data_IF_806233702906
#
_entry.id   IF_806233702906
#
_cell.length_a   1.000
_cell.length_b   1.000
_cell.length_c   1.000
_cell.angle_alpha   90.00
_cell.angle_beta   90.00
_cell.angle_gamma   90.00
#
_symmetry.space_group_name_H-M   'P 1'
#
loop_
_entity.id
_entity.type
_entity.pdbx_description
1 polymer ?
#
# COMPACT_ATOMS: atom_id res chain seq x y z
N UNK A 1 11.07 11.84 7.50
CA UNK A 1 9.89 11.69 7.18
C UNK A 1 8.95 13.19 6.79
N UNK A 2 9.78 13.74 6.27
CA UNK A 2 9.26 15.26 5.62
C UNK A 2 8.65 14.73 4.63
N UNK A 3 7.26 15.20 4.38
CA UNK A 3 6.96 15.74 2.73
C UNK A 3 5.42 14.97 2.68
N UNK A 4 5.17 13.83 3.00
CA UNK A 4 4.18 13.36 2.36
C UNK A 4 2.71 13.43 3.27
N UNK A 5 1.76 13.79 2.65
CA UNK A 5 0.67 13.75 3.10
C UNK A 5 0.09 13.48 4.50
N UNK A 6 0.05 14.15 5.48
CA UNK A 6 -0.48 13.89 6.85
C UNK A 6 -2.46 14.08 6.85
N UNK A 7 -2.84 14.18 6.41
CA UNK A 7 -4.26 14.79 6.18
C UNK A 7 -4.91 15.00 8.02
N UNK A 8 -4.77 14.22 8.79
CA UNK A 8 -5.19 14.57 10.05
C UNK A 8 -4.30 13.84 11.06
N UNK A 9 -3.77 14.83 11.80
CA UNK A 9 -3.47 14.09 13.12
C UNK A 9 -4.56 13.54 14.32
N UNK A 10 -5.53 13.33 13.49
CA UNK A 10 -6.76 12.80 14.54
C UNK A 10 -6.34 11.29 14.26
N UNK A 11 -5.92 10.63 15.56
CA UNK A 11 -6.11 9.28 15.99
C UNK A 11 -6.74 8.45 16.25
N UNK A 12 -8.07 7.91 16.20
CA UNK A 12 -8.58 7.09 16.92
C UNK A 12 -8.28 5.86 17.96
N UNK A 13 -6.72 6.40 17.84
CA UNK A 13 -6.29 5.32 18.73
C UNK A 13 -5.50 4.19 17.84
N UNK A 14 -4.91 2.98 18.72
CA UNK A 14 -4.22 1.89 17.61
C UNK A 14 -5.06 1.14 16.43
N UNK A 15 -4.47 0.90 15.63
CA UNK A 15 -5.39 -0.39 14.67
C UNK A 15 -6.14 -1.24 15.33
N UNK A 16 -7.41 -1.69 15.55
CA UNK A 16 -7.80 -2.43 16.21
C UNK A 16 -8.37 -3.53 14.71
N UNK A 17 -8.50 -4.61 15.22
CA UNK A 17 -9.03 -5.88 14.82
C UNK A 17 -10.34 -6.35 15.60
N UNK A 18 -11.50 -6.13 15.03
CA UNK A 18 -12.85 -7.25 15.18
C UNK A 18 -12.76 -8.13 14.10
N UNK A 19 -12.74 -9.75 14.41
CA UNK A 19 -12.87 -10.49 13.50
C UNK A 19 -13.84 -11.51 13.88
N UNK A 20 -15.01 -11.75 12.49
CA UNK A 20 -15.81 -13.08 13.49
C UNK A 20 -16.11 -13.77 11.91
N UNK A 21 -16.12 -14.76 11.89
CA UNK A 21 -16.18 -16.01 10.45
C UNK A 21 -17.27 -17.03 11.13
N UNK A 22 -18.47 -17.42 10.63
CA UNK A 22 -19.21 -17.93 10.50
C UNK A 22 -19.17 -19.37 9.71
N UNK A 23 -18.60 -20.56 9.68
CA UNK A 23 -18.90 -21.74 8.94
C UNK A 23 -20.13 -22.50 9.04
N UNK A 24 -21.00 -22.84 8.04
CA UNK A 24 -21.94 -23.41 8.11
C UNK A 24 -21.70 -24.96 7.27
N UNK A 25 -22.14 -26.14 7.46
CA UNK A 25 -21.67 -27.24 7.56
C UNK A 25 -22.96 -27.45 6.35
N UNK A 26 -22.78 -28.55 5.51
CA UNK A 26 -23.58 -29.03 4.57
C UNK A 26 -24.24 -30.06 5.73
N UNK A 27 -23.87 -30.70 6.72
CA UNK A 27 -25.01 -31.18 7.82
C UNK A 27 -25.70 -30.40 8.81
N UNK A 28 -25.65 -29.35 8.55
CA UNK A 28 -26.57 -28.01 9.20
C UNK A 28 -25.93 -27.63 10.40
N UNK A 29 -24.38 -28.46 10.71
CA UNK A 29 -23.94 -27.72 11.86
C UNK A 29 -23.21 -26.61 11.87
N UNK A 30 -22.82 -25.55 12.67
CA UNK A 30 -22.23 -24.43 12.41
C UNK A 30 -20.79 -24.08 13.40
N UNK A 31 -19.83 -23.49 12.89
CA UNK A 31 -18.65 -22.92 13.72
C UNK A 31 -18.29 -21.29 13.42
N UNK A 32 -18.27 -20.66 14.48
CA UNK A 32 -18.06 -19.60 14.38
C UNK A 32 -16.20 -19.15 15.31
N UNK A 33 -15.53 -17.92 14.41
CA UNK A 33 -14.46 -17.98 14.61
C UNK A 33 -14.25 -16.49 15.61
N UNK A 34 -13.74 -16.07 16.26
CA UNK A 34 -13.63 -14.63 16.60
C UNK A 34 -12.54 -14.77 16.67
N UNK A 35 -12.02 -13.15 16.50
CA UNK A 35 -10.59 -12.75 17.31
C UNK A 35 -10.93 -12.71 18.71
N UNK A 36 -9.92 -13.49 19.52
CA UNK A 36 -9.36 -13.45 21.04
C UNK A 36 -8.49 -12.84 21.45
N UNK A 37 -8.23 -13.27 22.38
CA UNK A 37 -6.35 -13.10 23.32
C UNK A 37 -5.60 -14.46 22.72
N UNK A 38 -5.81 -15.02 22.08
CA UNK A 38 -5.15 -16.16 21.82
C UNK A 38 -4.29 -15.76 20.54
N UNK A 39 -5.12 -14.60 19.85
CA UNK A 39 -4.24 -14.47 18.93
C UNK A 39 -2.73 -13.64 18.95
N UNK A 40 -2.15 -13.57 17.82
CA UNK A 40 -1.08 -12.89 17.82
C UNK A 40 -0.50 -12.05 16.80
N UNK A 41 0.13 -11.09 16.72
CA UNK A 41 0.51 -10.38 15.30
C UNK A 41 1.76 -10.16 15.55
N UNK A 42 2.21 -9.86 14.09
CA UNK A 42 3.89 -9.21 13.97
C UNK A 42 3.70 -8.01 12.83
N UNK A 43 4.48 -7.56 12.55
CA UNK A 43 4.69 -6.30 12.13
C UNK A 43 5.08 -6.49 10.82
N UNK A 44 3.70 -6.05 9.47
CA UNK A 44 4.06 -6.25 7.87
C UNK A 44 4.89 -5.97 7.09
N UNK A 45 5.19 -5.97 6.27
CA UNK A 45 6.39 -5.35 4.95
C UNK A 45 6.07 -3.70 4.79
N UNK A 46 4.70 -4.16 5.20
CA UNK A 46 3.92 -2.30 4.68
C UNK A 46 4.64 -1.50 6.08
N UNK A 47 5.50 -0.51 5.90
CA UNK A 47 6.26 0.44 6.75
C UNK A 47 5.49 1.41 7.25
N UNK A 48 4.97 2.00 5.91
CA UNK A 48 4.21 3.57 5.88
C UNK A 48 2.33 2.86 5.31
N UNK A 49 1.64 3.77 5.41
CA UNK A 49 0.14 3.72 4.70
C UNK A 49 -0.12 5.00 4.84
N UNK A 50 -0.31 5.22 3.85
CA UNK A 50 -1.30 6.51 3.95
C UNK A 50 -2.21 6.89 2.58
N UNK A 51 -4.06 6.89 2.78
CA UNK A 51 -4.73 6.83 1.23
C UNK A 51 -4.26 7.77 0.62
N UNK A 52 -3.79 9.14 1.11
CA UNK A 52 -3.28 10.41 0.26
C UNK A 52 -1.72 10.29 0.31
N UNK A 53 -0.60 9.58 0.78
CA UNK A 53 0.35 9.96 0.64
C UNK A 53 1.00 8.56 -0.02
N UNK A 54 0.43 7.28 -0.21
CA UNK A 54 0.60 6.00 -0.13
C UNK A 54 1.74 5.05 0.15
N UNK A 55 1.96 4.41 -0.05
CA UNK A 55 2.64 3.00 0.82
C UNK A 55 4.24 2.93 0.60
N UNK A 56 4.85 2.50 1.43
CA UNK A 56 6.32 1.77 1.86
C UNK A 56 5.74 0.49 1.80
N UNK A 57 6.75 -0.38 1.21
CA UNK A 57 6.72 -2.03 1.18
C UNK A 57 8.12 -2.03 1.10
N UNK A 58 8.67 -2.97 2.58
CA UNK A 58 9.71 -3.71 2.32
C UNK A 58 9.87 -5.11 2.45
N UNK A 59 9.62 -5.50 1.40
CA UNK A 59 9.66 -6.64 0.86
C UNK A 59 10.87 -7.96 1.45
N UNK A 60 12.06 -7.60 2.67
CA UNK A 60 13.06 -7.97 3.23
C UNK A 60 12.52 -8.65 4.75
N UNK A 61 11.39 -8.05 5.07
CA UNK A 61 9.95 -8.05 5.98
C UNK A 61 9.07 -9.38 5.59
N UNK A 62 8.76 -9.51 4.57
CA UNK A 62 8.12 -11.02 3.94
C UNK A 62 8.24 -12.02 4.96
N UNK A 63 7.52 -12.59 5.84
CA UNK A 63 7.63 -13.52 6.25
C UNK A 63 6.75 -15.39 5.12
N UNK A 64 7.66 -15.42 5.04
CA UNK A 64 7.83 -16.82 3.54
C UNK A 64 6.12 -18.02 4.45
N UNK A 65 5.00 -17.52 4.39
CA UNK A 65 4.41 -19.21 4.55
C UNK A 65 3.66 -18.80 5.46
N UNK A 66 3.53 -17.30 5.67
CA UNK A 66 2.59 -16.74 7.41
C UNK A 66 1.21 -17.46 7.08
N UNK A 67 0.97 -17.39 5.66
CA UNK A 67 -0.62 -17.71 5.66
C UNK A 67 -0.65 -18.87 5.18
N UNK A 68 0.18 -19.81 5.98
CA UNK A 68 -0.29 -21.82 5.67
C UNK A 68 -0.11 -22.80 6.90
N UNK A 69 -0.91 -24.07 6.59
CA UNK A 69 -1.11 -24.29 8.10
C UNK A 69 0.06 -24.74 8.28
N UNK A 70 0.41 -24.61 9.56
CA UNK A 70 1.88 -25.37 10.55
C UNK A 70 3.04 -24.18 10.43
N UNK A 71 2.81 -22.72 9.97
CA UNK A 71 3.28 -21.87 9.84
C UNK A 71 4.00 -21.41 11.31
N UNK A 72 5.64 -21.28 11.94
CA UNK A 72 5.79 -20.96 13.29
C UNK A 72 5.65 -19.68 13.49
N UNK A 73 4.69 -19.02 14.36
CA UNK A 73 4.41 -18.08 14.79
C UNK A 73 4.73 -18.01 16.41
N UNK A 74 5.72 -18.93 16.43
CA UNK A 74 6.29 -18.39 18.29
C UNK A 74 6.99 -16.83 18.19
N UNK A 75 7.69 -16.62 17.34
CA UNK A 75 8.18 -15.09 17.67
C UNK A 75 6.85 -14.03 17.34
N UNK A 76 5.64 -14.10 17.41
CA UNK A 76 4.59 -13.22 17.09
C UNK A 76 4.60 -12.87 18.32
N UNK A 77 3.79 -10.98 18.40
CA UNK A 77 3.56 -10.80 19.89
C UNK A 77 2.01 -11.62 20.07
N UNK A 78 1.78 -11.99 21.57
CA UNK A 78 0.40 -11.42 21.79
C UNK A 78 -0.82 -10.35 21.21
N UNK A 79 -2.00 -10.50 21.34
CA UNK A 79 -2.71 -9.13 21.33
C UNK A 79 -3.48 -8.60 22.34
N UNK A 80 -3.50 -7.61 22.19
CA UNK A 80 -3.86 -6.34 23.50
C UNK A 80 -5.25 -6.41 23.33
N UNK A 81 -6.16 -6.59 24.29
CA UNK A 81 -7.48 -6.65 23.83
C UNK A 81 -7.99 -5.70 24.57
N UNK A 82 -8.38 -4.59 23.73
CA UNK A 82 -9.31 -3.30 23.70
C UNK A 82 -10.77 -3.44 24.11
N UNK A 83 -11.51 -2.67 24.15
CA UNK A 83 -12.99 -2.31 24.80
C UNK A 83 -13.41 -1.85 22.99
N UNK A 84 -14.67 -2.97 22.65
CA UNK A 84 -15.60 -3.24 21.57
C UNK A 84 -15.56 -1.68 21.41
N UNK A 85 -15.32 -0.81 20.23
CA UNK A 85 -16.38 0.39 19.94
C UNK A 85 -17.68 -0.09 19.85
N UNK A 86 -17.92 1.03 19.96
CA UNK A 86 -19.49 1.31 20.45
C UNK A 86 -20.07 1.03 19.09
N UNK A 87 -21.66 0.07 18.89
CA UNK A 87 -22.61 -0.25 17.68
C UNK A 87 -22.62 -1.62 17.28
N UNK A 88 -23.18 -1.69 16.23
CA UNK A 88 -23.55 -2.67 15.82
C UNK A 88 -22.76 -3.53 14.54
N UNK A 89 -22.31 -4.74 14.24
CA UNK A 89 -21.65 -5.62 13.20
C UNK A 89 -22.39 -5.79 12.55
N UNK A 90 -22.21 -5.02 10.82
CA UNK A 90 -23.09 -5.14 9.82
C UNK A 90 -22.43 -5.40 8.52
N UNK A 91 -22.65 -6.69 7.62
CA UNK A 91 -21.86 -6.78 6.96
C UNK A 91 -22.09 -5.18 5.65
N UNK A 92 -20.92 -5.14 5.12
CA UNK A 92 -20.66 -4.04 3.84
C UNK A 92 -21.92 -4.17 3.02
N UNK A 93 -22.36 -2.49 2.86
CA UNK A 93 -23.67 -2.71 2.26
C UNK A 93 -23.08 -1.82 0.64
N UNK A 94 -21.74 -1.37 0.50
CA UNK A 94 -21.53 -0.93 -0.96
C UNK A 94 -20.78 -2.29 -1.78
N UNK A 95 -20.51 -2.24 -2.85
CA UNK A 95 -20.06 -3.34 -3.55
C UNK A 95 -18.67 -3.04 -3.62
N UNK A 96 -17.36 -4.41 -3.15
CA UNK A 96 -16.17 -4.39 -3.30
C UNK A 96 -15.67 -3.63 -4.11
N UNK A 97 -14.67 -2.73 -4.07
CA UNK A 97 -13.75 -2.07 -4.94
C UNK A 97 -13.25 -3.60 -6.21
N UNK A 98 -13.29 -3.75 -6.96
CA UNK A 98 -12.61 -4.87 -8.13
C UNK A 98 -11.47 -4.37 -8.94
N UNK A 99 -10.68 -5.29 -9.61
CA UNK A 99 -10.70 -4.90 -11.06
C UNK A 99 -11.33 -5.20 -12.18
N UNK A 100 -11.97 -3.87 -12.91
CA UNK A 100 -12.81 -4.46 -13.93
C UNK A 100 -11.77 -4.45 -15.11
N UNK A 101 -10.76 -3.64 -14.96
CA UNK A 101 -10.11 -3.58 -16.23
C UNK A 101 -8.55 -3.73 -16.29
N UNK A 102 -7.54 -4.17 -17.01
CA UNK A 102 -6.21 -3.70 -17.09
C UNK A 102 -5.81 -3.23 -17.94
N UNK A 103 -4.82 -1.90 -17.88
CA UNK A 103 -4.51 -0.96 -19.17
C UNK A 103 -3.19 -1.11 -19.16
N UNK A 104 -2.23 -1.39 -20.22
CA UNK A 104 -1.15 -1.42 -21.11
C UNK A 104 -0.53 0.02 -21.33
N UNK A 105 1.12 0.35 -20.79
CA UNK A 105 1.57 1.02 -20.60
C UNK A 105 1.14 1.69 -22.61
N UNK A 106 0.96 2.95 -22.28
CA UNK A 106 1.02 3.34 -23.92
C UNK A 106 2.44 3.99 -24.29
N UNK A 107 3.06 4.84 -23.57
CA UNK A 107 4.33 5.35 -23.91
C UNK A 107 5.60 5.23 -22.48
N UNK A 108 6.74 4.90 -22.99
CA UNK A 108 7.66 5.07 -22.19
C UNK A 108 8.62 6.33 -22.67
N UNK A 109 8.88 7.07 -21.96
CA UNK A 109 9.75 8.37 -21.82
C UNK A 109 10.88 8.19 -20.78
N UNK A 110 12.18 7.83 -21.02
CA UNK A 110 13.40 8.23 -20.30
C UNK A 110 13.66 10.05 -19.87
N UNK A 111 13.54 10.03 -18.58
CA UNK A 111 13.87 11.58 -18.09
C UNK A 111 15.53 11.99 -18.24
N UNK A 112 15.54 12.81 -18.73
CA UNK A 112 17.12 13.28 -18.51
C UNK A 112 17.08 14.18 -17.05
N UNK A 113 18.10 14.99 -16.52
CA UNK A 113 18.04 15.49 -15.50
C UNK A 113 17.31 16.65 -15.14
N UNK A 114 17.41 17.45 -16.12
CA UNK A 114 16.27 18.99 -16.27
C UNK A 114 15.22 18.54 -15.98
N UNK A 115 14.43 17.58 -16.37
CA UNK A 115 13.06 17.05 -16.36
C UNK A 115 13.10 16.39 -15.18
N UNK A 116 13.76 15.77 -14.66
CA UNK A 116 13.82 15.04 -13.07
C UNK A 116 13.78 16.11 -12.05
N UNK A 117 14.72 17.44 -12.10
CA UNK A 117 14.73 18.17 -11.19
C UNK A 117 13.32 19.09 -11.17
N UNK A 118 12.71 18.92 -12.68
CA UNK A 118 11.20 19.94 -12.59
C UNK A 118 9.71 19.13 -12.15
N UNK A 119 10.29 17.62 -12.01
CA UNK A 119 9.03 17.12 -11.12
C UNK A 119 8.96 17.82 -9.84
N UNK A 120 7.25 18.12 -9.66
CA UNK A 120 7.05 18.67 -8.84
C UNK A 120 6.97 17.70 -7.06
N UNK A 121 7.59 16.79 -7.07
CA UNK A 121 7.91 16.03 -6.18
C UNK A 121 8.88 16.99 -5.65
N UNK A 122 8.18 17.47 -4.67
CA UNK A 122 9.11 18.37 -3.83
C UNK A 122 10.14 17.38 -2.36
N UNK A 123 10.92 16.70 -2.80
CA UNK A 123 11.85 15.60 -1.91
C UNK A 123 12.98 16.55 -2.13
N UNK A 124 13.94 16.48 -1.32
CA UNK A 124 15.18 16.31 -1.26
C UNK A 124 16.04 15.22 -1.53
N UNK A 125 15.37 14.61 -2.17
CA UNK A 125 16.00 13.44 -2.71
C UNK A 125 16.53 13.44 -4.04
N UNK A 126 17.74 13.14 -4.76
CA UNK A 126 18.73 13.02 -5.60
C UNK A 126 17.44 11.92 -6.32
N UNK A 127 17.37 12.19 -7.29
CA UNK A 127 16.20 11.69 -8.05
C UNK A 127 17.35 10.52 -8.50
N UNK A 128 17.22 9.27 -9.33
CA UNK A 128 17.89 8.22 -9.97
C UNK A 128 17.88 8.90 -11.22
N UNK A 129 18.90 9.10 -11.79
CA UNK A 129 19.54 9.77 -13.41
C UNK A 129 18.42 8.37 -13.97
N UNK A 130 17.74 6.94 -13.90
CA UNK A 130 17.08 6.07 -14.21
C UNK A 130 15.52 6.45 -14.77
N UNK A 131 15.27 7.97 -14.06
CA UNK A 131 13.75 7.62 -14.15
C UNK A 131 13.11 7.69 -15.11
N UNK A 132 11.60 7.37 -15.07
CA UNK A 132 11.20 6.77 -16.67
C UNK A 132 9.66 7.73 -16.31
N UNK A 133 8.87 8.38 -17.52
CA UNK A 133 7.14 8.23 -17.51
C UNK A 133 6.87 7.41 -18.07
N UNK A 134 5.86 6.79 -17.15
CA UNK A 134 5.28 5.96 -17.83
C UNK A 134 3.36 6.18 -18.18
N UNK A 135 3.56 6.66 -19.28
CA UNK A 135 1.76 7.03 -19.98
C UNK A 135 0.87 5.79 -20.35
N UNK A 136 -0.31 6.24 -19.33
CA UNK A 136 -1.31 5.36 -19.44
C UNK A 136 -2.25 5.60 -20.78
N UNK A 137 -2.03 6.79 -21.32
CA UNK A 137 -3.24 7.35 -22.47
C UNK A 137 -4.30 8.38 -21.81
N UNK A 138 -4.83 7.96 -20.66
CA UNK A 138 -5.99 9.09 -20.70
C UNK A 138 -5.82 8.34 -18.40
N UNK A 139 -6.55 9.21 -18.04
CA UNK A 139 -6.51 9.33 -16.20
C UNK A 139 -7.57 7.78 -15.80
N UNK A 140 -7.12 7.75 -14.78
CA UNK A 140 -7.67 6.22 -14.92
C UNK A 140 -7.90 6.33 -13.07
N UNK A 141 -9.11 5.70 -12.53
CA UNK A 141 -8.92 5.11 -11.30
C UNK A 141 -8.50 3.67 -10.69
N UNK A 142 -7.73 3.61 -10.31
CA UNK A 142 -6.91 2.40 -10.14
C UNK A 142 -5.74 2.23 -9.58
N UNK A 143 -4.99 1.28 -9.45
CA UNK A 143 -3.56 1.20 -8.62
C UNK A 143 -2.61 0.41 -9.84
N UNK A 144 -1.58 1.09 -9.98
CA UNK A 144 -0.27 0.07 -11.07
C UNK A 144 0.16 -1.20 -10.35
N UNK A 145 0.15 -2.00 -11.66
CA UNK A 145 1.07 -3.48 -11.03
C UNK A 145 2.64 -3.50 -11.95
N UNK A 146 3.25 -3.60 -11.34
CA UNK A 146 4.81 -3.46 -11.51
C UNK A 146 5.32 -4.95 -11.60
N UNK A 147 6.18 -5.47 -12.17
CA UNK A 147 7.31 -6.91 -12.08
C UNK A 147 8.65 -5.50 -12.50
N UNK A 148 9.11 -6.13 -10.90
CA UNK A 148 10.86 -5.68 -11.23
C UNK A 148 11.76 -6.88 -10.63
N UNK A 149 13.18 -6.48 -10.73
CA UNK A 149 14.15 -7.50 -10.62
C UNK A 149 15.15 -6.40 -10.82
N UNK A 150 16.11 -6.98 -9.60
CA UNK A 150 17.29 -6.17 -8.59
C UNK A 150 17.75 -6.98 -7.78
N UNK A 151 18.59 -6.24 -6.80
CA UNK A 151 19.24 -6.56 -5.92
C UNK A 151 18.87 -6.13 -4.59
N UNK A 152 18.95 -7.00 -3.41
CA UNK A 152 18.69 -6.73 -2.47
C UNK A 152 18.49 -5.51 -1.79
N UNK A 153 17.95 -5.05 -1.00
CA UNK A 153 17.72 -3.36 -0.62
C UNK A 153 17.53 -2.37 -1.05
N UNK A 154 17.71 -2.74 -3.41
CA UNK A 154 17.42 -1.59 -3.83
C UNK A 154 16.03 -1.21 -4.08
N UNK A 155 15.51 0.03 -3.94
CA UNK A 155 14.38 0.58 -4.35
C UNK A 155 14.04 0.98 -5.14
N UNK A 156 12.91 0.81 -5.68
CA UNK A 156 11.91 1.61 -6.98
C UNK A 156 11.35 2.67 -6.21
N UNK A 157 11.13 3.57 -6.89
CA UNK A 157 9.47 4.42 -6.41
C UNK A 157 8.60 5.12 -7.39
N UNK A 158 7.79 4.65 -7.04
CA UNK A 158 6.33 4.73 -8.32
C UNK A 158 5.35 6.14 -7.72
N UNK A 159 5.88 7.24 -8.46
CA UNK A 159 4.98 8.33 -8.47
C UNK A 159 4.21 8.30 -9.83
N UNK A 160 2.66 8.56 -8.68
CA UNK A 160 1.20 8.94 -9.56
C UNK A 160 1.02 10.12 -9.97
N UNK A 161 0.48 10.23 -11.11
CA UNK A 161 0.51 11.90 -11.50
C UNK A 161 -0.38 11.96 -12.66
N UNK A 162 -1.70 12.89 -12.81
CA UNK A 162 -2.90 13.06 -13.61
C UNK A 162 -2.21 13.81 -14.47
N UNK A 163 -1.03 14.51 -14.22
CA UNK A 163 -0.52 15.71 -15.59
C UNK A 163 0.68 15.62 -15.17
N UNK A 164 1.35 16.16 -16.52
CA UNK A 164 2.90 16.49 -17.06
C UNK A 164 3.29 18.23 -15.95
N UNK A 165 4.65 17.84 -15.78
CA UNK A 165 5.38 19.57 -15.94
C UNK A 165 5.28 20.11 -17.68
N UNK A 166 5.46 21.34 -17.79
CA UNK A 166 6.15 21.75 -19.21
C UNK A 166 7.50 20.92 -19.50
N UNK A 167 8.32 20.32 -18.98
CA UNK A 167 9.41 19.78 -19.59
C UNK A 167 9.28 18.40 -19.39
N UNK A 168 8.06 17.70 -19.16
CA UNK A 168 7.47 16.47 -19.24
C UNK A 168 7.37 15.24 -17.90
N UNK A 169 7.73 15.87 -16.62
CA UNK A 169 7.70 14.99 -15.51
C UNK A 169 6.41 14.98 -14.97
N UNK A 170 6.24 14.22 -13.88
CA UNK A 170 4.76 14.02 -12.91
C UNK A 170 4.98 15.30 -12.67
N UNK A 171 3.84 15.85 -11.94
CA UNK A 171 2.99 17.09 -11.61
C UNK A 171 1.72 16.73 -10.88
N UNK A 172 2.34 16.55 -9.13
CA UNK A 172 1.85 16.75 -8.24
C UNK A 172 1.33 17.97 -7.46
N UNK A 173 1.44 19.32 -8.07
CA UNK A 173 0.96 20.59 -7.63
C UNK A 173 -0.26 20.17 -7.38
N UNK A 174 -1.69 19.84 -7.93
CA UNK A 174 -2.35 20.15 -7.65
C UNK A 174 -3.46 18.77 -6.73
N UNK A 175 -2.63 17.78 -6.55
CA UNK A 175 -2.85 16.67 -5.54
C UNK A 175 -2.99 16.84 -4.27
N UNK A 176 -2.13 18.51 -3.89
CA UNK A 176 -2.05 18.89 -2.44
C UNK A 176 -0.48 18.43 -1.80
N UNK A 177 -0.10 17.19 -1.76
CA UNK A 177 0.97 17.12 -1.31
C UNK A 177 1.94 15.50 -1.70
N UNK A 178 2.85 15.49 -1.73
CA UNK A 178 3.28 14.08 -2.27
C UNK A 178 2.71 13.06 -2.20
N UNK A 179 2.81 11.81 -2.99
CA UNK A 179 1.28 10.55 -3.32
C UNK A 179 2.73 10.14 -4.13
N UNK A 180 3.62 8.84 -3.03
CA UNK A 180 4.28 7.79 -3.90
C UNK A 180 4.26 6.24 -3.17
N UNK A 181 4.18 5.52 -4.40
CA UNK A 181 4.36 4.26 -3.30
C UNK A 181 6.57 4.00 -3.21
N UNK A 182 6.92 3.25 -2.49
CA UNK A 182 8.10 2.79 -2.74
C UNK A 182 8.29 1.47 -2.23
N UNK A 183 9.15 0.74 -3.19
CA UNK A 183 9.24 -0.96 -2.76
C UNK A 183 10.76 -0.99 -2.53
N UNK A 184 11.01 -1.87 -1.53
CA UNK A 184 12.26 -2.53 -1.08
C UNK A 184 12.10 -3.37 -1.54
N UNK A 185 13.48 -3.87 -2.92
CA UNK A 185 13.33 -5.64 -3.33
C UNK A 185 13.76 -6.43 -1.94
N UNK A 186 13.68 -7.47 -2.19
CA UNK A 186 14.43 -8.92 -1.13
C UNK A 186 15.60 -9.58 -2.25
N UNK A 187 15.92 -9.35 -3.20
CA UNK A 187 16.46 -9.88 -3.81
C UNK A 187 16.55 -11.23 -4.48
#
# INVERSE_FOLDING_TARGET
>A
QGGRYRKLQISFGPPTLLFELVINYEDGTCTTVHSDNNWKYDFSPVTFNCIYGGEDYDARREQKGWNQIGFDDSHWRPVVMQEAPKGILRPQMAAPVKIMERYDIQKVTKLNADQVASASVSTKRTVDPSAFVLDMGQNLAGFPEITVRGKRGQKVTLIVAEALTEEGACNQRQTGRQHYYEYILKG
#
